data_IF_208713537234
#
_entry.id   IF_208713537234
#
_cell.length_a   1.000
_cell.length_b   1.000
_cell.length_c   1.000
_cell.angle_alpha   90.00
_cell.angle_beta   90.00
_cell.angle_gamma   90.00
#
_symmetry.space_group_name_H-M   'P 1'
#
loop_
_entity.id
_entity.type
_entity.pdbx_description
1 polymer ?
#
# COMPACT_ATOMS: atom_id res chain seq x y z
N UNK A 1 16.57 11.83 15.25
CA UNK A 1 16.52 10.36 14.34
C UNK A 1 16.05 10.38 13.39
N UNK A 2 16.21 10.19 12.11
CA UNK A 2 15.54 10.32 10.83
C UNK A 2 14.45 9.63 10.46
N UNK A 3 13.59 10.84 9.32
CA UNK A 3 12.26 10.24 9.97
C UNK A 3 11.68 9.86 7.80
N UNK A 4 11.51 9.14 7.53
CA UNK A 4 10.83 8.91 6.12
C UNK A 4 9.42 8.85 6.04
N UNK A 5 9.25 9.99 4.81
CA UNK A 5 7.73 10.61 4.90
C UNK A 5 6.98 9.96 3.59
N UNK A 6 6.52 9.42 3.85
CA UNK A 6 5.39 7.95 3.20
C UNK A 6 4.33 8.33 2.47
N UNK A 7 4.03 8.44 1.56
CA UNK A 7 2.12 8.53 0.89
C UNK A 7 2.19 7.53 0.35
N UNK A 8 0.47 7.46 0.22
CA UNK A 8 -0.19 6.69 -0.88
C UNK A 8 -1.58 7.47 -1.24
N UNK A 9 -1.74 7.47 -2.80
CA UNK A 9 -2.95 7.90 -3.33
C UNK A 9 -2.99 7.09 -4.46
N UNK A 10 -4.50 7.29 -4.86
CA UNK A 10 -5.18 6.59 -6.14
C UNK A 10 -5.41 7.92 -7.21
N UNK A 11 -5.02 7.79 -8.09
CA UNK A 11 -4.82 8.80 -9.03
C UNK A 11 -6.18 9.12 -9.74
N UNK A 12 -7.37 8.38 -9.42
CA UNK A 12 -8.89 8.26 -10.20
C UNK A 12 -8.01 8.07 -12.09
N UNK A 13 -7.66 6.86 -12.30
CA UNK A 13 -7.10 6.34 -13.94
C UNK A 13 -6.17 7.51 -14.08
N UNK A 14 -5.36 7.28 -14.47
CA UNK A 14 -4.11 7.98 -15.38
C UNK A 14 -3.97 6.93 -16.43
N UNK A 15 -4.56 7.73 -17.38
CA UNK A 15 -4.14 6.73 -18.90
C UNK A 15 -3.42 7.64 -19.95
N UNK A 16 -2.73 7.03 -20.69
CA UNK A 16 -2.20 7.72 -21.90
C UNK A 16 -3.12 7.85 -22.54
N UNK A 17 -3.36 9.00 -24.29
CA UNK A 17 -3.78 8.79 -24.86
C UNK A 17 -3.66 8.12 -26.27
N UNK A 18 -2.98 6.95 -26.15
CA UNK A 18 -3.43 5.91 -27.06
C UNK A 18 -4.48 4.94 -27.16
N UNK A 19 -5.31 4.76 -27.94
CA UNK A 19 -6.27 4.13 -27.82
C UNK A 19 -6.18 2.00 -27.64
N UNK A 20 -6.21 1.98 -25.96
CA UNK A 20 -5.99 0.57 -25.97
C UNK A 20 -7.70 0.15 -25.52
N UNK A 21 -8.21 -1.41 -25.72
CA UNK A 21 -9.06 -1.59 -25.51
C UNK A 21 -10.05 -1.44 -24.04
N UNK A 22 -9.45 -1.38 -23.43
CA UNK A 22 -9.09 -0.85 -21.53
C UNK A 22 -9.66 0.66 -21.78
N UNK A 23 -8.99 1.50 -22.29
CA UNK A 23 -9.08 2.93 -22.53
C UNK A 23 -10.47 3.18 -22.99
N UNK A 24 -10.41 2.52 -23.80
CA UNK A 24 -11.72 2.97 -24.52
C UNK A 24 -13.07 2.20 -24.44
N UNK A 25 -13.10 0.82 -23.29
CA UNK A 25 -14.09 0.57 -22.64
C UNK A 25 -14.54 1.52 -21.07
N UNK A 26 -13.51 1.75 -20.56
CA UNK A 26 -13.06 3.04 -19.79
C UNK A 26 -13.39 4.88 -19.85
N UNK A 27 -13.99 4.73 -20.96
CA UNK A 27 -14.24 6.02 -21.91
C UNK A 27 -13.31 6.78 -21.80
N UNK A 28 -12.10 6.71 -21.61
CA UNK A 28 -10.39 7.11 -22.05
C UNK A 28 -10.65 8.23 -23.38
N UNK A 29 -11.16 8.32 -23.77
CA UNK A 29 -11.49 8.92 -25.54
C UNK A 29 -11.17 10.58 -25.53
N UNK A 30 -11.09 10.61 -26.54
CA UNK A 30 -10.61 12.19 -27.18
C UNK A 30 -12.37 12.83 -26.92
N UNK A 31 -12.85 11.76 -27.57
CA UNK A 31 -14.74 12.49 -27.70
C UNK A 31 -15.37 12.31 -25.73
N UNK A 32 -14.93 11.67 -25.11
CA UNK A 32 -15.26 11.98 -23.42
C UNK A 32 -14.06 13.38 -23.01
N UNK A 33 -13.65 13.98 -24.07
CA UNK A 33 -12.46 15.26 -23.46
C UNK A 33 -10.93 14.74 -23.09
N UNK A 34 -10.77 13.52 -23.36
CA UNK A 34 -9.50 12.85 -22.40
C UNK A 34 -8.25 12.63 -24.02
N UNK A 35 -7.83 13.84 -23.78
CA UNK A 35 -6.87 15.02 -24.76
C UNK A 35 -5.70 14.62 -24.07
N UNK A 36 -4.54 14.80 -24.68
CA UNK A 36 -2.91 15.17 -24.47
C UNK A 36 -3.05 16.75 -23.30
N UNK A 37 -3.98 17.76 -23.98
CA UNK A 37 -3.86 18.41 -22.63
C UNK A 37 -4.53 18.53 -21.49
N UNK A 38 -5.65 17.43 -21.62
CA UNK A 38 -6.57 17.16 -20.39
C UNK A 38 -5.42 16.26 -19.16
N UNK A 39 -4.42 15.63 -20.37
CA UNK A 39 -3.54 14.47 -19.75
C UNK A 39 -2.70 15.36 -18.85
N UNK A 40 -2.11 16.33 -19.44
CA UNK A 40 -1.32 17.38 -19.44
C UNK A 40 -1.58 18.06 -17.78
N UNK A 41 -2.75 18.38 -17.98
CA UNK A 41 -3.89 19.41 -16.91
C UNK A 41 -3.13 18.44 -15.43
N UNK A 42 -3.84 16.97 -15.65
CA UNK A 42 -3.97 16.02 -15.13
C UNK A 42 -2.78 15.56 -14.00
N UNK A 43 -1.33 15.92 -15.28
CA UNK A 43 -0.32 15.52 -14.45
C UNK A 43 -0.14 17.02 -13.56
N UNK A 44 -0.06 18.08 -13.91
CA UNK A 44 0.00 19.33 -13.41
C UNK A 44 -0.81 19.39 -11.69
N UNK A 45 -1.82 18.95 -12.18
CA UNK A 45 -2.69 19.11 -10.78
C UNK A 45 -2.30 18.19 -9.74
N UNK A 46 -2.13 16.61 -9.89
CA UNK A 46 -1.54 15.63 -9.31
C UNK A 46 0.07 16.04 -8.60
N UNK A 47 1.19 16.81 -9.39
CA UNK A 47 2.08 17.28 -8.91
C UNK A 47 2.38 18.14 -8.03
N UNK A 48 0.90 19.43 -8.42
CA UNK A 48 0.43 20.40 -7.30
C UNK A 48 0.31 19.85 -5.59
N UNK A 49 -0.49 18.68 -6.02
CA UNK A 49 -1.20 17.87 -4.20
C UNK A 49 -0.17 17.29 -4.22
N UNK A 50 0.81 16.73 -4.54
CA UNK A 50 1.91 15.33 -3.99
C UNK A 50 3.20 16.50 -3.59
N UNK A 51 3.40 17.44 -4.42
CA UNK A 51 4.63 18.13 -3.90
C UNK A 51 3.93 19.07 -2.66
N UNK A 52 2.70 19.32 -2.54
CA UNK A 52 2.63 20.21 -1.41
C UNK A 52 2.34 19.62 -0.12
N UNK A 53 2.46 18.06 -0.15
CA UNK A 53 2.40 16.93 1.33
C UNK A 53 3.91 17.66 1.98
N UNK A 54 3.83 17.57 3.19
CA UNK A 54 5.10 17.24 4.31
C UNK A 54 5.41 19.04 4.00
N UNK A 55 4.65 19.44 3.92
CA UNK A 55 4.96 21.07 4.42
C UNK A 55 5.78 21.63 3.11
N UNK A 56 5.60 21.51 1.64
CA UNK A 56 6.17 20.84 0.99
C UNK A 56 7.66 20.41 0.18
N UNK A 57 8.00 19.68 1.29
CA UNK A 57 8.90 18.77 0.88
C UNK A 57 8.78 17.62 -0.42
N UNK A 58 7.59 17.12 0.07
CA UNK A 58 7.05 15.64 -0.82
C UNK A 58 7.47 14.87 -0.16
N UNK A 59 7.13 13.43 -0.58
CA UNK A 59 7.42 12.15 -0.10
C UNK A 59 8.59 11.63 -0.42
N UNK A 60 9.06 10.96 0.29
CA UNK A 60 10.08 9.85 -0.07
C UNK A 60 9.86 8.82 -0.37
N UNK A 61 8.94 8.10 -0.24
CA UNK A 61 8.00 7.03 -0.49
C UNK A 61 6.68 6.96 -0.92
N UNK A 62 6.65 6.95 -2.24
CA UNK A 62 5.07 6.92 -2.73
C UNK A 62 4.63 5.89 -3.14
N UNK A 63 3.46 5.14 -2.63
CA UNK A 63 2.77 4.35 -3.54
C UNK A 63 1.54 5.25 -4.38
N UNK A 64 0.78 4.41 -5.60
CA UNK A 64 0.13 4.65 -6.19
C UNK A 64 -0.60 3.55 -6.85
N UNK A 65 -1.91 3.59 -6.84
CA UNK A 65 -2.91 3.41 -8.02
C UNK A 65 -3.70 4.25 -9.27
N UNK A 66 -4.31 2.97 -10.02
CA UNK A 66 -4.95 3.48 -11.10
C UNK A 66 -4.15 4.25 -12.33
N UNK A 67 -2.46 3.49 -12.00
CA UNK A 67 -1.97 4.30 -13.97
C UNK A 67 -1.95 3.11 -14.67
N UNK A 68 -1.74 3.56 -16.01
CA UNK A 68 -2.05 2.67 -17.13
C UNK A 68 -0.33 1.92 -17.32
N UNK A 69 0.38 2.93 -17.35
CA UNK A 69 2.13 2.14 -17.56
C UNK A 69 2.94 2.97 -16.75
N UNK A 70 4.27 2.35 -16.74
CA UNK A 70 5.60 2.85 -16.74
C UNK A 70 5.94 4.08 -16.75
N UNK A 71 5.47 4.52 -18.24
CA UNK A 71 5.96 5.75 -18.76
C UNK A 71 4.83 7.01 -18.22
N UNK A 72 3.90 6.67 -17.40
CA UNK A 72 3.17 7.87 -17.00
C UNK A 72 3.89 7.67 -15.50
N UNK A 73 4.41 6.78 -14.93
CA UNK A 73 4.87 6.45 -13.44
C UNK A 73 6.05 7.48 -13.46
N UNK A 74 7.37 7.08 -14.40
CA UNK A 74 8.04 8.16 -14.69
C UNK A 74 7.88 9.20 -15.04
N UNK A 75 7.02 9.81 -16.15
CA UNK A 75 6.51 10.99 -16.03
C UNK A 75 5.79 11.84 -15.24
N UNK A 76 5.17 10.94 -14.14
CA UNK A 76 4.95 11.48 -12.66
C UNK A 76 6.71 11.75 -11.38
N UNK A 77 7.09 10.88 -11.51
CA UNK A 77 8.29 11.09 -10.87
C UNK A 77 9.20 12.49 -11.28
N UNK A 78 9.19 12.56 -12.82
CA UNK A 78 10.03 13.28 -13.05
C UNK A 78 9.36 14.91 -13.32
N UNK A 79 7.53 14.50 -12.87
CA UNK A 79 7.83 16.37 -12.89
C UNK A 79 7.63 16.29 -11.03
N UNK A 80 7.34 15.36 -10.10
CA UNK A 80 7.83 15.37 -9.34
C UNK A 80 9.44 16.13 -8.36
N UNK A 81 10.54 15.16 -9.13
CA UNK A 81 11.94 16.09 -9.22
C UNK A 81 11.83 17.12 -9.54
N UNK A 82 11.25 17.56 -11.08
CA UNK A 82 11.47 18.89 -10.99
C UNK A 82 10.57 19.94 -9.74
N UNK A 83 9.04 20.03 -9.72
CA UNK A 83 8.36 20.47 -8.66
C UNK A 83 9.39 20.68 -7.05
N UNK A 84 10.15 19.86 -7.05
CA UNK A 84 10.46 20.08 -5.44
C UNK A 84 11.92 19.90 -5.49
N UNK A 85 12.72 20.12 -6.87
CA UNK A 85 14.17 20.82 -7.03
C UNK A 85 15.13 19.22 -6.42
N UNK A 86 14.61 18.35 -7.14
CA UNK A 86 15.10 17.09 -6.85
C UNK A 86 15.65 16.25 -7.95
N UNK A 87 16.37 15.13 -7.86
CA UNK A 87 16.85 14.46 -8.52
C UNK A 87 16.90 12.82 -8.00
N UNK A 88 16.27 12.41 -7.34
CA UNK A 88 16.75 10.91 -6.56
C UNK A 88 15.41 10.35 -6.32
N UNK A 89 14.11 10.86 -6.74
CA UNK A 89 12.31 10.25 -6.68
C UNK A 89 12.71 9.67 -8.14
N UNK A 90 12.29 7.64 -7.71
CA UNK A 90 13.03 6.98 -9.41
C UNK A 90 11.71 5.83 -8.50
N UNK A 91 11.32 5.44 -10.05
CA UNK A 91 10.30 4.55 -10.15
C UNK A 91 10.85 3.15 -9.61
N UNK A 92 10.23 2.00 -8.86
CA UNK A 92 10.37 0.79 -8.90
C UNK A 92 9.78 0.28 -10.03
N UNK A 93 9.77 -0.80 -10.60
CA UNK A 93 9.49 -1.27 -12.28
C UNK A 93 10.01 -2.87 -12.20
N UNK A 94 9.11 -3.46 -12.59
CA UNK A 94 8.79 -5.30 -12.87
C UNK A 94 8.97 -5.16 -14.15
N UNK A 95 10.64 -5.80 -13.98
CA UNK A 95 10.82 -6.51 -15.44
C UNK A 95 10.25 -7.77 -16.11
N UNK A 96 9.67 -8.17 -15.27
CA UNK A 96 9.17 -9.89 -15.50
C UNK A 96 8.05 -9.93 -16.15
N UNK A 97 7.52 -9.37 -17.44
CA UNK A 97 7.08 -9.05 -18.07
C UNK A 97 5.58 -9.98 -18.25
N UNK A 98 4.96 -9.35 -19.63
CA UNK A 98 4.22 -9.90 -20.61
C UNK A 98 2.01 -9.91 -20.45
N UNK A 99 1.86 -8.74 -19.17
CA UNK A 99 0.60 -7.73 -19.97
C UNK A 99 0.67 -6.86 -19.73
N UNK A 100 0.45 -5.85 -20.83
CA UNK A 100 0.72 -4.27 -20.82
C UNK A 100 -0.13 -3.18 -19.88
N UNK A 101 0.44 -2.77 -18.99
CA UNK A 101 -0.48 -2.05 -17.48
C UNK A 101 0.22 -2.24 -16.12
N UNK A 102 0.37 -1.28 -15.64
CA UNK A 102 0.64 -1.15 -14.12
C UNK A 102 -0.44 -0.24 -13.32
N UNK A 103 -1.36 -0.79 -12.84
CA UNK A 103 -2.21 -0.51 -12.13
C UNK A 103 -1.90 -0.14 -10.74
N UNK A 104 -0.87 -0.54 -9.94
CA UNK A 104 0.02 0.07 -9.22
C UNK A 104 1.50 0.18 -9.50
N UNK A 105 1.92 1.51 -8.75
CA UNK A 105 3.03 2.02 -9.26
C UNK A 105 3.95 1.95 -7.47
N UNK A 106 5.19 2.27 -7.36
CA UNK A 106 5.58 2.86 -6.22
C UNK A 106 6.70 3.97 -7.16
N UNK A 107 6.91 4.99 -6.55
CA UNK A 107 7.98 6.02 -7.09
C UNK A 107 9.00 6.46 -5.27
N UNK A 108 10.36 5.93 -5.41
CA UNK A 108 10.80 6.15 -3.79
C UNK A 108 12.55 6.82 -3.78
N UNK A 109 12.69 7.59 -3.12
CA UNK A 109 14.17 8.56 -3.00
C UNK A 109 15.21 7.31 -3.34
N UNK A 110 16.15 7.29 -4.02
CA UNK A 110 17.28 6.79 -4.63
C UNK A 110 18.38 7.27 -3.54
N UNK A 111 17.82 8.04 -2.69
CA UNK A 111 18.97 8.92 -1.70
C UNK A 111 18.57 8.42 -0.51
N UNK A 112 17.64 7.98 0.11
CA UNK A 112 16.97 6.90 1.52
C UNK A 112 17.18 5.37 1.40
N UNK A 113 16.61 4.88 -0.03
CA UNK A 113 16.54 3.50 -0.38
C UNK A 113 17.81 3.20 -1.20
N UNK A 114 17.58 2.09 -1.39
CA UNK A 114 18.34 0.58 -2.20
C UNK A 114 17.17 -0.01 -2.49
N UNK A 115 17.04 -1.04 -3.55
CA UNK A 115 16.19 -1.98 -3.70
C UNK A 115 16.93 -2.94 -3.43
N UNK A 116 16.22 -4.03 -2.91
CA UNK A 116 16.78 -5.14 -2.31
C UNK A 116 16.09 -6.59 -2.67
N UNK A 117 16.17 -6.74 -4.26
CA UNK A 117 15.80 -7.56 -4.52
C UNK A 117 15.16 -7.06 -5.84
N UNK A 118 13.91 -7.68 -6.70
CA UNK A 118 13.49 -7.23 -7.94
C UNK A 118 11.87 -6.78 -7.15
N UNK A 119 11.40 -5.41 -7.64
CA UNK A 119 9.95 -5.71 -7.66
C UNK A 119 9.11 -6.70 -8.55
N UNK A 120 8.20 -6.98 -8.12
CA UNK A 120 7.22 -8.10 -9.11
C UNK A 120 6.01 -7.44 -8.81
N UNK A 121 4.85 -7.43 -9.81
CA UNK A 121 3.32 -7.35 -9.66
C UNK A 121 3.03 -8.80 -9.65
N UNK A 122 2.16 -9.27 -8.73
CA UNK A 122 1.44 -10.13 -8.86
C UNK A 122 0.21 -10.11 -8.95
N UNK A 123 -0.12 -11.63 -10.01
CA UNK A 123 -1.45 -11.58 -10.63
C UNK A 123 -2.46 -12.41 -9.67
N UNK A 124 -3.65 -11.48 -9.78
CA UNK A 124 -5.20 -11.77 -9.25
C UNK A 124 -5.73 -12.64 -10.28
N UNK A 125 -5.94 -13.88 -10.68
CA UNK A 125 -6.70 -14.25 -11.76
C UNK A 125 -8.55 -14.66 -11.66
N UNK A 126 -9.16 -13.53 -11.94
CA UNK A 126 -10.14 -13.57 -12.15
C UNK A 126 -10.88 -13.67 -13.76
N UNK A 127 -11.79 -13.90 -13.64
CA UNK A 127 -12.73 -13.90 -15.29
C UNK A 127 -11.29 -13.27 -16.55
N UNK A 128 -10.97 -12.42 -15.94
CA UNK A 128 -9.57 -11.35 -16.13
C UNK A 128 -8.48 -11.09 -15.41
N UNK A 129 -7.62 -11.36 -15.60
CA UNK A 129 -6.18 -11.38 -15.09
C UNK A 129 -6.19 -9.90 -14.19
N UNK A 130 -5.79 -9.44 -13.47
CA UNK A 130 -5.53 -8.26 -13.21
C UNK A 130 -4.08 -7.93 -12.10
N UNK A 131 -3.05 -6.86 -11.85
CA UNK A 131 -2.18 -6.77 -11.14
C UNK A 131 -2.67 -6.06 -10.15
N UNK A 132 -3.31 -6.45 -9.03
CA UNK A 132 -3.79 -5.93 -8.20
C UNK A 132 -2.70 -5.95 -7.13
N UNK A 133 -1.40 -6.33 -7.09
CA UNK A 133 -0.48 -6.14 -5.82
C UNK A 133 0.60 -5.92 -6.41
N UNK A 134 1.32 -4.76 -5.85
CA UNK A 134 2.48 -5.01 -6.57
C UNK A 134 4.12 -5.01 -5.23
N UNK A 135 4.65 -5.64 -5.51
CA UNK A 135 5.70 -6.19 -4.46
C UNK A 135 7.14 -5.47 -4.59
N UNK A 136 7.99 -4.38 -3.41
CA UNK A 136 8.77 -3.64 -3.67
C UNK A 136 9.85 -4.28 -2.09
N UNK A 137 10.95 -4.82 -2.51
CA UNK A 137 12.19 -4.92 -1.43
C UNK A 137 12.56 -3.81 -1.53
N UNK A 138 12.93 -3.20 -0.43
CA UNK A 138 13.45 -2.01 -0.16
C UNK A 138 14.71 -1.94 0.97
N UNK A 139 15.71 -1.39 0.89
CA UNK A 139 16.74 -1.41 2.17
C UNK A 139 16.93 0.35 2.33
N UNK A 140 16.42 0.67 3.55
CA UNK A 140 16.91 1.83 4.16
C UNK A 140 18.32 1.74 3.93
N UNK A 141 18.98 3.11 3.42
CA UNK A 141 20.62 3.35 3.28
C UNK A 141 21.09 3.77 4.45
N UNK A 142 20.29 4.37 5.45
CA UNK A 142 21.24 4.96 6.58
C UNK A 142 21.62 3.85 8.05
N UNK A 143 20.84 2.50 7.86
CA UNK A 143 21.14 1.85 8.72
C UNK A 143 20.72 0.25 8.28
N UNK A 144 20.66 0.27 6.92
CA UNK A 144 20.73 -1.33 6.23
C UNK A 144 19.52 -1.71 6.70
N UNK A 145 17.77 -1.79 7.56
CA UNK A 145 16.87 -1.98 7.63
C UNK A 145 15.85 -2.37 6.32
N UNK A 146 15.88 -3.66 6.39
CA UNK A 146 15.01 -3.67 5.11
C UNK A 146 13.50 -4.01 5.57
N UNK A 147 12.77 -3.63 4.36
CA UNK A 147 11.61 -3.02 4.11
C UNK A 147 10.62 -3.35 2.91
N UNK A 148 9.96 -4.52 3.39
CA UNK A 148 8.83 -5.30 1.95
C UNK A 148 8.01 -3.95 1.94
N UNK A 149 7.58 -3.84 0.90
CA UNK A 149 6.25 -2.71 0.68
C UNK A 149 5.38 -3.37 -0.34
N UNK A 150 4.04 -3.50 0.14
CA UNK A 150 3.15 -4.41 -1.26
C UNK A 150 2.53 -2.79 -1.32
N UNK A 151 2.17 -2.38 -2.55
CA UNK A 151 1.18 -1.31 -2.92
C UNK A 151 -0.14 -2.29 -3.98
N UNK A 152 -1.36 -1.60 -3.36
CA UNK A 152 -2.33 -2.81 -3.92
C UNK A 152 -3.45 -1.62 -4.25
N UNK A 153 -4.19 -2.32 -5.58
CA UNK A 153 -5.93 -2.12 -5.38
C UNK A 153 -6.69 -3.11 -5.45
N UNK A 154 -7.90 -2.84 -4.83
CA UNK A 154 -8.84 -4.24 -4.95
C UNK A 154 -9.87 -3.83 -5.81
N UNK A 155 -10.72 -5.06 -6.43
CA UNK A 155 -11.79 -4.81 -7.32
C UNK A 155 -12.97 -3.72 -6.42
N UNK A 156 -13.51 -2.75 -7.16
CA UNK A 156 -14.11 -1.42 -6.72
C UNK A 156 -15.17 -2.15 -6.42
N UNK A 157 -16.18 -1.13 -5.63
CA UNK A 157 -17.66 -1.72 -5.18
C UNK A 157 -18.79 -1.34 -5.65
N UNK A 158 -18.22 -0.39 -7.39
CA UNK A 158 -18.95 0.03 -8.35
C UNK A 158 -20.12 -0.84 -8.73
N UNK A 159 -21.24 -1.00 -9.32
CA UNK A 159 -22.19 -1.05 -9.85
C UNK A 159 -22.62 -2.67 -9.02
N UNK A 160 -21.99 -3.48 -8.42
CA UNK A 160 -22.33 -4.66 -7.71
C UNK A 160 -21.51 -4.66 -6.65
N UNK A 161 -21.74 -4.13 -5.19
CA UNK A 161 -20.67 -4.40 -3.89
C UNK A 161 -20.60 -5.96 -2.77
N UNK A 162 -21.70 -6.29 -3.55
CA UNK A 162 -22.29 -7.82 -2.46
C UNK A 162 -21.11 -8.70 -4.11
N UNK A 163 -21.59 -8.46 -5.15
CA UNK A 163 -20.91 -9.44 -5.68
C UNK A 163 -18.89 -9.34 -5.89
N UNK A 164 -18.61 -7.85 -5.72
CA UNK A 164 -17.67 -7.57 -5.96
C UNK A 164 -16.76 -8.33 -4.46
N UNK A 165 -16.93 -8.65 -3.67
CA UNK A 165 -17.02 -8.65 -1.92
C UNK A 165 -15.54 -10.13 -1.99
N UNK A 166 -16.49 -11.30 -3.24
CA UNK A 166 -15.53 -12.06 -2.72
C UNK A 166 -14.29 -12.35 -3.90
N UNK A 167 -14.03 -11.30 -5.18
CA UNK A 167 -12.95 -10.74 -5.88
C UNK A 167 -12.03 -9.79 -4.56
N UNK A 168 -12.93 -9.19 -3.83
CA UNK A 168 -11.95 -8.36 -2.72
C UNK A 168 -10.85 -9.22 -1.85
N UNK A 169 -11.92 -10.66 -1.15
CA UNK A 169 -11.60 -11.45 -0.62
C UNK A 169 -10.45 -12.28 -1.11
N UNK A 170 -10.38 -12.67 -2.41
CA UNK A 170 -9.44 -13.64 -2.55
C UNK A 170 -7.75 -12.51 -3.05
N UNK A 171 -8.45 -11.40 -3.53
CA UNK A 171 -7.30 -10.44 -3.15
C UNK A 171 -6.49 -10.29 -1.97
N UNK A 172 -7.32 -10.42 -0.75
CA UNK A 172 -6.69 -10.04 0.23
C UNK A 172 -5.99 -11.33 0.80
N UNK A 173 -6.81 -12.86 0.61
CA UNK A 173 -6.17 -13.93 1.18
C UNK A 173 -4.80 -13.87 -0.01
N UNK A 174 -4.52 -13.62 -1.21
CA UNK A 174 -3.91 -13.90 -2.28
C UNK A 174 -2.39 -12.58 -1.47
N UNK A 175 -2.78 -11.61 -1.12
CA UNK A 175 -2.02 -10.71 0.17
C UNK A 175 -1.38 -11.23 1.20
N UNK A 176 -2.43 -11.75 1.92
CA UNK A 176 -2.01 -12.43 3.21
C UNK A 176 -0.68 -13.46 3.12
N UNK A 177 -1.15 -14.77 1.76
CA UNK A 177 -0.22 -15.40 1.54
C UNK A 177 1.28 -14.72 0.95
N UNK A 178 1.84 -13.87 0.34
CA UNK A 178 2.69 -13.36 0.53
C UNK A 178 3.67 -12.55 1.40
N UNK A 179 2.60 -12.18 2.36
CA UNK A 179 2.94 -11.59 3.68
C UNK A 179 3.48 -13.07 4.42
N UNK A 180 2.32 -13.67 4.21
CA UNK A 180 3.35 -15.31 5.37
C UNK A 180 4.34 -15.25 4.95
N UNK A 181 4.50 -15.83 3.38
CA UNK A 181 6.19 -15.82 2.88
C UNK A 181 7.48 -15.16 2.96
N UNK A 182 6.90 -13.87 3.38
CA UNK A 182 7.75 -12.76 3.75
C UNK A 182 8.38 -12.75 5.57
N UNK A 183 6.97 -13.13 6.29
CA UNK A 183 7.28 -13.60 7.54
C UNK A 183 7.43 -14.79 8.17
N UNK A 184 7.37 -15.97 7.23
CA UNK A 184 7.64 -17.27 7.55
C UNK A 184 8.89 -17.94 6.46
N UNK A 185 9.99 -19.12 7.59
CA UNK A 185 10.40 -19.84 6.55
C UNK A 185 9.70 -21.06 4.92
N UNK A 186 10.15 -20.79 4.48
CA UNK A 186 9.33 -21.95 3.35
C UNK A 186 9.66 -23.43 4.17
N UNK A 187 8.86 -23.93 3.68
CA UNK A 187 8.86 -25.51 3.82
C UNK A 187 10.40 -26.56 3.97
N UNK A 188 10.86 -25.82 2.73
CA UNK A 188 12.41 -26.70 2.46
C UNK A 188 13.19 -26.32 3.48
N UNK A 189 13.38 -25.17 4.03
CA UNK A 189 14.26 -24.83 5.24
C UNK A 189 13.92 -25.15 5.98
N UNK A 190 12.90 -24.82 6.96
CA UNK A 190 12.11 -25.57 7.94
C UNK A 190 12.18 -27.41 7.82
N UNK A 191 12.70 -28.29 6.97
CA UNK A 191 12.43 -29.75 6.76
C UNK A 191 14.29 -30.12 6.21
N UNK A 192 14.99 -28.92 6.35
CA UNK A 192 16.33 -29.50 5.85
C UNK A 192 17.20 -28.93 6.66
N UNK A 193 16.97 -27.66 7.55
CA UNK A 193 17.94 -27.26 8.29
C UNK A 193 17.73 -28.09 10.12
N UNK A 194 19.18 -28.70 10.22
CA UNK A 194 19.08 -29.76 11.61
C UNK A 194 19.64 -28.93 12.91
N UNK A 195 20.48 -27.77 12.73
CA UNK A 195 20.81 -27.01 13.93
C UNK A 195 19.54 -25.94 14.28
N UNK A 196 18.60 -26.46 15.32
CA UNK A 196 17.47 -25.44 15.76
C UNK A 196 17.97 -23.79 16.44
N UNK A 197 19.00 -23.72 16.88
CA UNK A 197 19.19 -22.48 17.30
C UNK A 197 19.20 -21.43 16.31
N UNK A 198 19.79 -21.27 15.16
CA UNK A 198 20.17 -20.75 13.93
C UNK A 198 18.71 -20.50 13.25
N UNK A 199 18.03 -21.78 13.19
CA UNK A 199 16.91 -22.01 12.57
C UNK A 199 15.65 -21.23 13.80
N UNK A 200 15.79 -20.99 14.37
CA UNK A 200 14.56 -20.14 15.88
C UNK A 200 15.08 -18.77 15.63
N UNK A 201 16.34 -18.62 15.74
CA UNK A 201 16.70 -17.14 15.00
C UNK A 201 15.97 -16.51 14.19
N UNK A 202 16.55 -17.59 12.98
CA UNK A 202 15.94 -16.76 11.72
C UNK A 202 14.08 -16.50 11.58
N UNK A 203 13.76 -17.75 12.25
CA UNK A 203 12.19 -17.76 12.72
C UNK A 203 11.86 -16.58 13.25
N UNK A 204 12.34 -15.78 14.15
CA UNK A 204 12.08 -14.44 15.19
C UNK A 204 12.45 -13.38 14.16
N UNK A 205 13.81 -13.58 13.45
CA UNK A 205 14.06 -12.27 12.51
C UNK A 205 12.79 -12.34 11.64
N UNK A 206 12.19 -13.07 11.02
CA UNK A 206 11.44 -13.31 9.60
C UNK A 206 10.18 -12.71 9.99
N UNK A 207 9.58 -13.15 11.26
CA UNK A 207 8.40 -12.52 12.62
C UNK A 207 8.36 -11.50 12.55
N UNK A 208 9.75 -11.07 12.32
CA UNK A 208 10.06 -9.44 12.85
C UNK A 208 10.39 -8.59 11.38
N UNK A 209 10.15 -9.04 10.08
CA UNK A 209 10.42 -8.16 9.36
C UNK A 209 9.46 -7.19 8.79
N UNK A 210 10.28 -5.99 8.32
CA UNK A 210 9.37 -4.80 8.47
C UNK A 210 8.70 -5.01 7.10
N UNK A 211 7.11 -5.21 7.59
CA UNK A 211 5.92 -4.70 5.84
C UNK A 211 5.56 -3.94 5.75
N UNK A 212 5.40 -3.21 4.61
CA UNK A 212 4.40 -1.60 4.63
C UNK A 212 3.62 -2.80 3.40
N UNK A 213 2.07 -2.43 3.80
CA UNK A 213 1.06 -2.73 2.97
C UNK A 213 0.16 -1.09 2.54
N UNK A 214 0.44 -0.54 1.62
CA UNK A 214 -0.35 0.62 1.47
C UNK A 214 -1.47 0.10 -0.26
N UNK A 215 -2.33 1.06 -0.17
CA UNK A 215 -3.28 0.37 -1.43
C UNK A 215 -4.55 0.93 -1.13
N UNK A 216 -5.46 0.94 -2.34
CA UNK A 216 -7.24 1.04 -1.93
C UNK A 216 -7.15 0.05 -2.43
N UNK A 217 -8.33 -0.56 -0.88
CA UNK A 217 -8.32 -2.00 -0.80
C UNK A 217 -10.38 -1.59 -1.29
N UNK A 218 -10.64 -0.79 -1.75
CA UNK A 218 -12.13 -0.54 -1.81
C UNK A 218 -13.19 -1.32 -0.85
N UNK A 219 -12.59 -1.54 0.30
CA UNK A 219 -13.17 -1.34 1.72
C UNK A 219 -12.77 -0.66 2.91
N UNK A 220 -13.53 -0.80 3.80
CA UNK A 220 -13.22 0.16 4.92
C UNK A 220 -12.63 -0.43 5.60
N UNK A 221 -11.70 -0.26 7.15
CA UNK A 221 -10.89 -0.96 7.59
C UNK A 221 -11.79 -2.28 8.32
N UNK A 222 -12.82 -2.52 8.66
CA UNK A 222 -14.21 -3.32 9.55
C UNK A 222 -14.10 -4.53 8.26
N UNK A 223 -14.14 -4.22 6.99
CA UNK A 223 -14.92 -5.30 6.19
C UNK A 223 -13.89 -6.01 6.51
N UNK A 224 -14.48 -7.61 6.09
CA UNK A 224 -14.38 -9.13 6.36
C UNK A 224 -12.30 -9.16 5.53
N UNK A 225 -13.07 -8.68 4.08
CA UNK A 225 -11.30 -8.99 3.73
C UNK A 225 -10.26 -8.23 4.14
N UNK A 226 -10.50 -7.26 5.00
CA UNK A 226 -9.59 -6.55 5.62
C UNK A 226 -9.43 -7.46 6.94
N UNK A 227 -10.38 -7.36 7.96
CA UNK A 227 -10.27 -8.05 9.58
C UNK A 227 -10.28 -9.26 9.51
N UNK A 228 -10.28 -10.28 8.60
CA UNK A 228 -10.77 -11.96 8.77
C UNK A 228 -10.14 -12.48 7.64
N UNK A 229 -9.89 -12.15 6.44
CA UNK A 229 -8.48 -12.52 5.74
C UNK A 229 -7.61 -11.98 5.67
N UNK A 230 -7.15 -10.49 5.39
CA UNK A 230 -6.16 -10.04 5.87
C UNK A 230 -5.75 -10.07 7.22
N UNK A 231 -6.15 -9.93 8.17
CA UNK A 231 -6.06 -9.92 9.53
C UNK A 231 -5.32 -9.31 9.71
N UNK A 232 -5.82 -7.87 9.35
CA UNK A 232 -5.53 -6.50 9.44
C UNK A 232 -6.39 -5.45 10.31
N UNK A 233 -6.11 -5.34 11.96
CA UNK A 233 -6.84 -4.77 12.93
C UNK A 233 -6.37 -3.79 13.77
N UNK A 234 -6.99 -3.38 14.29
CA UNK A 234 -6.46 -1.83 15.26
C UNK A 234 -6.19 -2.57 16.83
N UNK A 235 -6.23 -3.72 16.87
CA UNK A 235 -5.91 -4.47 18.02
C UNK A 235 -4.14 -4.60 18.18
N UNK A 236 -3.48 -3.90 19.14
CA UNK A 236 -1.83 -4.23 19.38
C UNK A 236 -2.16 -5.86 19.85
N UNK A 237 -3.07 -6.21 20.32
CA UNK A 237 -3.01 -7.72 21.50
C UNK A 237 -2.30 -8.65 20.44
N UNK A 238 -3.14 -8.39 18.78
CA UNK A 238 -2.12 -9.87 18.09
C UNK A 238 -1.12 -9.49 17.71
N UNK A 239 -0.51 -7.97 17.78
CA UNK A 239 0.48 -7.86 16.63
C UNK A 239 1.76 -8.16 18.00
N UNK A 240 1.58 -8.05 19.34
CA UNK A 240 2.47 -8.32 20.54
C UNK A 240 3.07 -9.35 20.72
N UNK A 241 1.83 -10.50 20.47
CA UNK A 241 2.21 -11.79 20.45
C UNK A 241 3.96 -12.39 18.99
N UNK A 242 4.63 -12.82 20.13
CA UNK A 242 5.77 -13.47 19.58
C UNK A 242 4.80 -14.47 18.80
N UNK A 243 6.54 -14.75 18.44
CA UNK A 243 5.78 -16.40 17.37
C UNK A 243 5.96 -17.39 18.41
N UNK A 244 4.74 -18.17 18.41
CA UNK A 244 4.64 -19.38 19.06
C UNK A 244 5.79 -20.45 18.82
N UNK A 245 7.10 -20.18 18.80
CA UNK A 245 8.02 -21.65 18.60
C UNK A 245 6.91 -22.84 18.82
N UNK A 246 7.75 -23.95 18.18
CA UNK A 246 7.44 -24.93 18.82
C UNK A 246 8.50 -25.09 20.16
N UNK A 247 8.00 -25.15 21.32
CA UNK A 247 8.54 -24.73 22.72
C UNK A 247 10.00 -25.63 22.13
N UNK A 248 11.14 -24.95 22.68
CA UNK A 248 12.14 -25.28 22.62
C UNK A 248 12.70 -26.79 22.25
N UNK A 249 11.61 -27.59 23.32
CA UNK A 249 12.18 -29.14 23.48
C UNK A 249 11.23 -30.09 22.39
N UNK A 250 10.29 -29.46 21.24
CA UNK A 250 9.42 -29.92 20.68
C UNK A 250 10.13 -30.47 19.46
N UNK A 251 10.68 -29.69 18.82
CA UNK A 251 10.78 -29.55 16.85
C UNK A 251 12.30 -30.39 17.25
N UNK A 252 11.74 -31.55 16.62
CA UNK A 252 12.76 -32.77 16.15
C UNK A 252 14.04 -32.09 15.61
N UNK A 253 15.30 -32.19 16.31
CA UNK A 253 16.41 -32.35 15.49
C UNK A 253 16.95 -33.06 14.23
N UNK A 254 16.41 -33.98 14.73
CA UNK A 254 16.29 -34.79 13.12
C UNK A 254 15.54 -34.58 12.17
N UNK A 255 15.63 -33.87 11.01
CA UNK A 255 14.56 -32.73 9.97
C UNK A 255 13.54 -34.30 9.73
N UNK A 256 14.01 -35.34 9.17
CA UNK A 256 13.50 -36.53 9.14
C UNK A 256 12.11 -37.08 10.11
N UNK A 257 12.41 -36.63 11.46
CA UNK A 257 11.50 -37.13 12.70
C UNK A 257 11.03 -36.01 12.72
N UNK A 258 10.52 -35.23 12.21
CA UNK A 258 9.78 -33.61 13.24
C UNK A 258 8.50 -34.43 12.47
N UNK A 259 7.85 -34.10 13.44
CA UNK A 259 6.27 -34.47 12.93
C UNK A 259 5.18 -33.72 13.09
N UNK A 260 4.89 -34.22 11.89
CA UNK A 260 3.43 -33.16 10.76
C UNK A 260 2.71 -32.00 11.50
N UNK A 261 2.54 -32.52 12.77
CA UNK A 261 1.95 -31.36 13.80
C UNK A 261 2.33 -30.43 14.34
N UNK A 262 3.68 -30.50 14.29
CA UNK A 262 4.42 -29.08 14.93
C UNK A 262 5.00 -28.40 13.58
N UNK A 263 5.58 -28.42 12.30
CA UNK A 263 5.14 -28.26 10.95
C UNK A 263 3.81 -27.51 10.66
N UNK A 264 2.90 -28.29 10.54
CA UNK A 264 1.47 -28.06 10.46
C UNK A 264 1.05 -26.66 11.41
N UNK A 265 1.32 -26.84 12.70
CA UNK A 265 1.48 -25.42 13.64
C UNK A 265 2.23 -24.65 13.19
N UNK A 266 3.21 -24.40 12.87
CA UNK A 266 4.03 -23.31 12.10
C UNK A 266 3.75 -22.45 10.78
N UNK A 267 3.23 -23.39 9.73
CA UNK A 267 3.04 -23.24 8.61
C UNK A 267 1.33 -22.36 8.88
N UNK A 268 0.66 -23.09 9.93
CA UNK A 268 -0.49 -22.76 9.91
C UNK A 268 -0.72 -21.50 11.05
N UNK A 269 0.63 -20.87 11.77
CA UNK A 269 0.39 -19.77 12.28
C UNK A 269 0.21 -18.47 11.85
N UNK A 270 -1.08 -17.87 11.61
CA UNK A 270 -1.02 -16.55 10.57
C UNK A 270 -0.63 -15.58 10.99
N UNK A 271 0.10 -14.34 10.57
CA UNK A 271 0.37 -13.58 11.29
C UNK A 271 -0.93 -12.30 10.80
N UNK A 272 -0.96 -11.59 12.44
CA UNK A 272 -1.61 -10.38 12.30
C UNK A 272 -1.11 -9.51 12.22
N UNK A 273 -1.86 -8.53 11.63
CA UNK A 273 -1.27 -6.90 11.03
C UNK A 273 -2.46 -5.91 11.55
N UNK A 274 -0.93 -4.41 11.96
CA UNK A 274 -1.85 -3.68 12.15
C UNK A 274 -2.14 -2.71 11.03
N UNK A 275 -2.98 -2.01 11.09
CA UNK A 275 -4.01 -1.36 10.52
C UNK A 275 -4.39 0.44 11.16
N UNK A 276 -3.32 1.13 10.90
CA UNK A 276 -2.99 2.83 10.88
C UNK A 276 -4.35 3.34 10.48
N UNK A 277 -5.07 3.36 9.98
CA UNK A 277 -6.19 3.79 9.06
C UNK A 277 -7.86 3.54 9.53
N UNK A 278 -7.47 2.59 11.20
CA UNK A 278 -8.84 3.04 11.89
C UNK A 278 -8.57 4.27 12.84
N UNK A 279 -7.39 4.74 13.40
CA UNK A 279 -7.33 5.98 13.45
C UNK A 279 -8.48 7.35 13.49
N UNK A 280 -8.31 7.51 12.35
CA UNK A 280 -9.68 8.90 11.40
C UNK A 280 -10.73 8.26 11.44
N UNK A 281 -11.44 7.01 11.56
CA UNK A 281 -12.71 6.77 11.50
C UNK A 281 -13.06 7.03 12.59
N UNK A 282 -12.78 7.08 14.21
CA UNK A 282 -13.19 7.52 15.20
C UNK A 282 -13.68 8.95 15.08
N UNK A 283 -13.53 9.98 13.67
CA UNK A 283 -14.06 11.12 13.52
C UNK A 283 -15.23 10.94 12.59
N UNK A 284 -16.27 11.85 12.91
CA UNK A 284 -17.33 11.64 11.78
C UNK A 284 -16.92 12.25 10.51
N UNK A 285 -17.40 11.46 9.63
CA UNK A 285 -16.75 12.17 8.51
C UNK A 285 -15.77 11.95 8.08
N UNK A 286 -15.01 11.32 8.36
CA UNK A 286 -13.31 10.98 8.47
C UNK A 286 -13.57 10.00 6.83
N UNK A 287 -12.53 9.90 6.06
CA UNK A 287 -12.48 8.89 4.68
C UNK A 287 -12.13 9.22 3.62
N UNK A 288 -11.51 8.47 2.66
CA UNK A 288 -10.42 9.05 1.85
C UNK A 288 -11.45 9.46 0.76
N UNK A 289 -12.60 8.72 -0.02
CA UNK A 289 -13.42 8.87 -1.04
C UNK A 289 -14.45 8.81 -0.70
N UNK A 290 -15.36 9.64 -1.35
CA UNK A 290 -17.23 9.91 -1.03
C UNK A 290 -17.63 8.47 -1.64
N UNK A 291 -18.37 8.10 -1.29
CA UNK A 291 -18.84 6.85 -1.90
C UNK A 291 -20.53 6.78 -1.92
N UNK A 292 -20.67 5.92 -2.75
CA UNK A 292 -22.19 5.80 -2.54
C UNK A 292 -22.46 4.39 -3.01
N UNK A 293 -23.02 3.22 -1.80
CA UNK A 293 -23.63 1.91 -2.21
C UNK A 293 -25.06 2.37 -2.62
N UNK A 294 -25.00 1.53 -4.19
CA UNK A 294 -27.04 2.13 -4.13
C UNK A 294 -27.78 2.60 -3.34
N UNK A 295 -27.95 1.56 -2.35
CA UNK A 295 -28.46 1.05 -1.07
C UNK A 295 -28.41 2.17 -0.01
N UNK A 296 -27.16 2.96 0.02
CA UNK A 296 -26.66 3.55 1.49
C UNK A 296 -26.99 4.75 1.56
N UNK A 297 -26.78 5.93 2.32
CA UNK A 297 -26.55 7.62 2.67
C UNK A 297 -25.13 7.47 2.22
N UNK A 298 -25.05 8.39 1.45
CA UNK A 298 -23.77 8.79 0.85
C UNK A 298 -22.81 9.02 1.76
N UNK A 299 -22.18 8.49 2.31
CA UNK A 299 -20.74 8.50 3.37
C UNK A 299 -19.51 8.56 2.62
N UNK A 300 -18.30 9.14 3.28
CA UNK A 300 -17.33 8.86 2.81
C UNK A 300 -17.00 6.77 3.25
N UNK A 301 -15.70 6.75 3.12
CA UNK A 301 -15.01 5.91 3.09
C UNK A 301 -13.59 5.37 3.36
N UNK A 302 -12.90 4.70 3.99
CA UNK A 302 -11.35 4.81 3.92
C UNK A 302 -11.24 3.63 3.12
N UNK A 303 -11.06 4.22 1.92
CA UNK A 303 -10.37 2.79 1.13
C UNK A 303 -9.12 2.53 1.16
N UNK A 304 -8.70 3.98 1.55
CA UNK A 304 -7.29 4.15 0.73
C UNK A 304 -6.62 3.97 2.42
N UNK A 305 -5.86 2.74 2.47
CA UNK A 305 -5.36 2.67 4.02
C UNK A 305 -3.75 1.91 4.09
N UNK A 306 -3.34 2.00 5.12
CA UNK A 306 -1.89 2.08 5.33
C UNK A 306 -1.88 0.76 6.84
N UNK A 307 -1.74 -0.39 6.24
CA UNK A 307 -1.22 -1.52 7.15
C UNK A 307 0.02 -1.89 7.45
N UNK A 308 0.53 -2.44 8.87
CA UNK A 308 1.99 -2.92 8.80
C UNK A 308 2.18 -4.09 9.39
N UNK A 309 3.36 -5.13 9.25
CA UNK A 309 3.41 -5.85 10.26
C UNK A 309 4.12 -5.72 11.57
N UNK A 310 4.14 -6.33 12.30
CA UNK A 310 4.56 -6.36 13.81
C UNK A 310 6.03 -5.98 13.77
N UNK A 311 6.83 -6.76 13.23
CA UNK A 311 8.36 -5.40 12.97
C UNK A 311 8.24 -4.66 12.67
N UNK A 312 7.53 -3.92 11.92
CA UNK A 312 7.26 -2.07 11.77
C UNK A 312 6.82 -1.67 12.65
N UNK A 313 5.25 -2.33 12.93
CA UNK A 313 4.75 -1.22 14.33
C UNK A 313 5.20 -1.24 15.95
N UNK A 314 6.34 -2.36 15.86
CA UNK A 314 6.81 -2.60 17.08
C UNK A 314 8.14 -2.09 17.22
N UNK A 315 9.30 -1.93 15.99
CA UNK A 315 10.53 -0.97 15.68
C UNK A 315 11.60 -1.98 16.24
N UNK A 316 10.75 -3.16 15.71
CA UNK A 316 12.06 -4.92 15.88
C UNK A 316 12.86 -4.59 14.71
N UNK A 317 13.16 -4.27 14.07
CA UNK A 317 13.80 -4.80 12.88
C UNK A 317 14.42 -3.00 11.85
N UNK A 318 14.56 -2.40 13.15
CA UNK A 318 15.35 -0.97 12.87
C UNK A 318 14.60 0.04 12.32
N UNK A 319 13.56 -0.37 11.79
CA UNK A 319 11.88 0.70 11.55
C UNK A 319 11.25 0.48 12.29
N UNK A 320 10.70 1.72 12.64
CA UNK A 320 9.42 1.55 13.47
C UNK A 320 8.25 2.67 12.46
N UNK A 321 7.15 2.34 12.14
CA UNK A 321 6.12 3.14 11.31
C UNK A 321 5.42 4.01 13.10
N UNK A 322 5.55 5.58 12.36
CA UNK A 322 4.83 6.32 13.74
C UNK A 322 3.63 6.55 13.47
N UNK A 323 2.96 5.47 14.64
CA UNK A 323 1.11 5.08 14.23
C UNK A 323 0.76 7.13 14.14
N UNK A 324 0.89 7.77 15.53
CA UNK A 324 0.36 9.17 15.37
C UNK A 324 0.07 10.35 14.06
N UNK A 325 1.41 9.99 13.11
CA UNK A 325 1.85 10.33 11.89
C UNK A 325 0.45 9.78 10.37
N UNK A 326 0.03 8.79 10.74
CA UNK A 326 -0.89 8.08 10.32
C UNK A 326 -2.07 9.68 9.78
N UNK A 327 -2.20 9.98 8.54
CA UNK A 327 -3.48 11.10 8.01
C UNK A 327 -4.31 10.55 6.88
N UNK A 328 -5.11 11.19 6.51
CA UNK A 328 -5.70 11.84 5.27
C UNK A 328 -5.44 13.30 5.88
N UNK A 329 -4.46 13.65 4.18
CA UNK A 329 -3.95 14.71 3.85
C UNK A 329 -5.15 15.84 3.58
N UNK A 330 -6.23 15.34 2.99
CA UNK A 330 -7.12 16.32 2.50
C UNK A 330 -6.83 17.89 2.37
N UNK A 331 -5.29 17.80 1.44
CA UNK A 331 -5.09 19.75 1.42
C UNK A 331 -6.24 20.48 0.44
N UNK A 332 -6.40 21.58 0.81
CA UNK A 332 -7.89 22.52 0.86
C UNK A 332 -8.21 22.59 -0.65
N UNK A 333 -6.92 22.47 -1.81
CA UNK A 333 -7.08 22.67 -2.86
C UNK A 333 -7.81 21.96 -3.48
N UNK A 334 -8.16 20.76 -3.08
CA UNK A 334 -8.81 19.35 -3.55
C UNK A 334 -10.56 19.10 -3.14
N UNK A 335 -10.78 20.43 -2.19
CA UNK A 335 -12.02 20.82 -1.79
C UNK A 335 -12.80 21.21 -3.31
N UNK A 336 -13.80 20.18 -3.10
CA UNK A 336 -15.04 20.66 -3.90
C UNK A 336 -15.82 21.72 -3.84
N UNK A 337 -15.56 22.27 -2.48
CA UNK A 337 -16.23 23.52 -2.00
C UNK A 337 -15.17 24.84 -1.54
N UNK A 338 -14.61 25.21 -2.17
CA UNK A 338 -13.19 26.39 -1.81
C UNK A 338 -13.51 27.19 -1.20
N UNK A 339 -15.28 28.07 -1.38
CA UNK A 339 -15.91 28.95 -0.88
C UNK A 339 -16.28 28.56 1.09
N UNK A 340 -16.01 28.01 1.04
CA UNK A 340 -16.01 27.29 2.90
C UNK A 340 -15.33 28.23 3.58
N UNK A 341 -15.16 28.52 4.74
CA UNK A 341 -14.52 29.77 5.25
C UNK A 341 -13.18 28.37 5.56
N UNK A 342 -11.99 28.86 6.20
CA UNK A 342 -10.69 28.23 6.29
C UNK A 342 -10.82 27.67 7.26
N UNK A 343 -11.20 27.70 7.90
CA UNK A 343 -11.31 26.22 9.46
C UNK A 343 -12.55 25.22 9.44
N UNK A 344 -13.08 25.08 7.90
CA UNK A 344 -14.36 24.31 7.60
C UNK A 344 -14.19 22.79 7.88
N UNK A 345 -14.74 22.15 8.82
CA UNK A 345 -14.34 21.23 9.27
C UNK A 345 -13.69 20.10 7.97
N UNK A 346 -12.57 18.98 8.05
CA UNK A 346 -12.65 18.26 7.40
C UNK A 346 -13.28 17.03 7.15
N UNK A 347 -14.21 17.12 7.78
CA UNK A 347 -15.48 15.74 7.32
C UNK A 347 -16.51 16.51 6.66
N UNK A 348 -16.53 17.76 6.57
CA UNK A 348 -17.48 18.27 5.49
C UNK A 348 -17.28 18.05 4.51
N UNK A 349 -15.40 18.55 3.46
CA UNK A 349 -15.64 18.76 2.02
C UNK A 349 -15.41 17.08 1.47
N UNK A 350 -15.18 17.61 0.30
CA UNK A 350 -14.99 15.93 -0.32
C UNK A 350 -13.92 16.34 -1.71
N UNK A 351 -12.75 15.42 -2.32
CA UNK A 351 -12.10 15.03 -3.14
C UNK A 351 -13.08 15.60 -4.10
N UNK A 352 -12.35 16.60 -5.03
CA UNK A 352 -12.76 17.40 -6.02
C UNK A 352 -12.11 16.46 -7.33
N UNK A 353 -12.65 15.74 -7.79
CA UNK A 353 -12.80 14.25 -9.08
C UNK A 353 -11.93 15.33 -10.13
N UNK A 354 -10.94 14.33 -10.99
CA UNK A 354 -10.24 15.05 -12.63
C UNK A 354 -11.54 15.27 -13.16
N UNK A 355 -11.82 16.03 -13.97
CA UNK A 355 -12.72 16.06 -14.90
C UNK A 355 -12.02 16.40 -16.56
N UNK A 356 -11.86 15.87 -16.93
CA UNK A 356 -11.40 15.74 -18.43
C UNK A 356 -11.58 16.99 -19.35
N UNK A 357 -12.77 17.35 -19.25
CA UNK A 357 -13.57 18.58 -20.06
C UNK A 357 -12.85 19.73 -20.24
N UNK A 358 -12.66 19.74 -18.46
CA UNK A 358 -12.25 21.36 -18.06
C UNK A 358 -11.06 21.27 -17.86
N UNK A 359 -10.14 20.27 -17.29
CA UNK A 359 -8.51 20.15 -17.18
C UNK A 359 -8.67 20.53 -15.13
N UNK A 360 -9.96 20.45 -14.80
CA UNK A 360 -9.64 20.81 -13.41
C UNK A 360 -10.03 19.91 -12.75
N UNK A 361 -9.38 19.66 -11.22
CA UNK A 361 -10.03 18.55 -10.59
C UNK A 361 -8.54 17.89 -10.35
N UNK A 362 -8.97 16.84 -9.73
CA UNK A 362 -7.69 16.02 -8.95
C UNK A 362 -7.52 14.40 -9.04
N UNK A 363 -8.44 14.33 -7.69
CA UNK A 363 -8.92 12.82 -7.75
C UNK A 363 -9.74 12.73 -6.89
N UNK A 364 -10.60 11.17 -6.92
CA UNK A 364 -12.00 11.29 -6.47
C UNK A 364 -11.53 10.48 -4.96
N UNK A 365 -10.63 10.43 -4.46
CA UNK A 365 -9.65 9.69 -3.10
C UNK A 365 -8.97 11.61 -3.29
N UNK A 366 -8.62 11.43 -1.62
CA UNK A 366 -7.69 12.22 -0.84
C UNK A 366 -6.28 11.19 -0.50
N UNK A 367 -5.13 11.77 -0.41
CA UNK A 367 -4.22 10.84 0.11
C UNK A 367 -4.16 10.63 1.63
N UNK A 368 -3.79 9.21 1.70
CA UNK A 368 -2.88 9.17 3.00
C UNK A 368 -1.25 9.44 3.00
N UNK A 369 -1.03 9.46 4.26
CA UNK A 369 0.27 10.13 4.35
C UNK A 369 0.55 9.35 5.93
N UNK A 370 2.20 8.96 6.21
CA UNK A 370 2.59 8.88 7.19
C UNK A 370 4.06 8.37 7.34
N UNK A 371 4.90 8.18 8.54
CA UNK A 371 6.10 8.55 8.41
C UNK A 371 6.97 7.18 9.15
N UNK A 372 8.22 6.68 8.76
CA UNK A 372 9.12 5.91 9.51
C UNK A 372 9.81 6.32 10.04
N UNK A 373 10.37 5.97 10.96
CA UNK A 373 11.16 6.53 12.27
C UNK A 373 12.57 5.65 11.75
N UNK A 374 13.67 5.49 11.49
CA UNK A 374 15.12 4.81 11.25
C UNK A 374 15.45 4.90 12.91
N UNK A 375 15.41 3.60 13.40
CA UNK A 375 16.16 3.75 14.83
C UNK A 375 17.23 3.70 14.32
N UNK A 376 18.06 4.46 15.50
CA UNK A 376 19.80 4.05 15.45
C UNK A 376 20.06 2.47 16.05
N UNK A 377 20.42 1.63 15.11
CA UNK A 377 20.98 0.52 15.60
C UNK A 377 21.08 0.43 16.99
N UNK A 378 20.84 -0.25 18.20
CA UNK A 378 21.25 -1.31 19.34
C UNK A 378 22.82 -1.35 18.85
N UNK A 379 23.51 -0.67 19.05
CA UNK A 379 24.96 -0.94 19.27
C UNK A 379 25.10 -2.02 20.12
N UNK A 380 25.35 -3.76 19.60
CA UNK A 380 26.12 -4.23 20.39
C UNK A 380 25.75 -5.24 21.71
#
# INVERSE_FOLDING_TARGET
MDTLKIAFWNLQNLFDTTESEIAADLEFTPAAGWTPEAVDAKFENLIEVLAGLFDGTGPDLLGVCEIENEALLQRLADGLNAALNRTDLVIASDESADIRGIDCGLIYSANQFDLNGDPVGHLVHFRYPTRDIFEVPLRVKSNGAELVVYVTHWPSRRGNAEGSEAFRIAVASHLGRLVDAQLKLDLETLLSEENLEPLFDDMKARWNRNILIMGDLNDDPFNRSVMAELRASNSLDGIEEEMKLPQDDRLNPDPQKRKKSDVARYVGQEADLYNLSWGPLGVSGAGTIFFSPRDHKRSKQMFDQMIVSRGLALGLSGLQMVEDDFAIAAPKVMWTNSSLPGDAPRHRVRPKAFDPASGKGYSDHFPVTGSLRVESGQDG
#
